data_IF_742559343540
#
_entry.id   IF_742559343540
#
_cell.length_a   1.000
_cell.length_b   1.000
_cell.length_c   1.000
_cell.angle_alpha   90.00
_cell.angle_beta   90.00
_cell.angle_gamma   90.00
#
_symmetry.space_group_name_H-M   'P 1'
#
loop_
_entity.id
_entity.type
_entity.pdbx_description
1 polymer ?
#
# COMPACT_ATOMS: atom_id res chain seq x y z
N UNK A 1 2.60 -0.52 23.84
CA UNK A 1 2.76 -1.74 23.58
C UNK A 1 1.89 -2.78 24.41
N UNK A 2 1.45 -3.62 23.81
CA UNK A 2 0.92 -4.79 24.48
C UNK A 2 1.46 -6.33 24.05
N UNK A 3 1.06 -7.55 24.82
CA UNK A 3 1.11 -8.43 25.13
C UNK A 3 0.32 -9.73 24.99
N UNK A 4 0.36 -11.11 24.51
CA UNK A 4 -0.47 -12.39 24.45
C UNK A 4 -0.80 -12.35 25.51
N UNK A 5 -2.68 -12.10 25.63
CA UNK A 5 -3.78 -12.59 26.67
C UNK A 5 -3.22 -14.03 26.86
N UNK A 6 -3.65 -14.80 26.33
CA UNK A 6 -3.37 -16.26 26.39
C UNK A 6 -2.41 -16.89 24.77
N UNK A 7 -1.80 -17.39 25.50
CA UNK A 7 -0.70 -18.35 24.41
C UNK A 7 -0.98 -19.70 23.79
N UNK A 8 -0.69 -19.82 22.58
CA UNK A 8 -0.87 -20.91 21.67
C UNK A 8 -0.19 -22.10 22.56
N UNK A 9 0.99 -21.94 22.95
CA UNK A 9 1.51 -22.80 23.41
C UNK A 9 1.67 -22.56 24.44
N UNK A 10 1.38 -23.29 26.08
CA UNK A 10 1.22 -22.59 27.31
C UNK A 10 3.31 -22.78 28.05
N UNK A 11 3.43 -21.03 28.47
CA UNK A 11 4.67 -20.86 29.46
C UNK A 11 5.66 -20.17 27.85
N UNK A 12 4.95 -20.30 26.39
CA UNK A 12 5.69 -19.43 25.35
C UNK A 12 5.36 -18.55 24.82
N UNK A 13 5.64 -17.31 25.40
CA UNK A 13 5.32 -15.77 24.82
C UNK A 13 5.84 -15.19 23.48
N UNK A 14 5.23 -14.82 22.51
CA UNK A 14 6.06 -14.80 21.40
C UNK A 14 5.78 -12.58 21.42
N UNK A 15 6.72 -12.58 21.19
CA UNK A 15 6.95 -11.12 20.53
C UNK A 15 5.96 -10.43 19.73
N UNK A 16 5.04 -9.90 19.80
CA UNK A 16 4.31 -8.82 19.14
C UNK A 16 5.29 -8.17 18.32
N UNK A 17 4.94 -8.19 16.61
CA UNK A 17 6.00 -7.16 15.91
C UNK A 17 5.47 -6.04 15.76
N UNK A 18 6.62 -5.27 16.88
CA UNK A 18 6.70 -3.86 16.78
C UNK A 18 6.65 -3.16 15.61
N UNK A 19 6.40 -2.13 15.16
CA UNK A 19 6.08 -1.37 13.77
C UNK A 19 6.15 0.48 14.11
N UNK A 20 6.82 1.26 13.85
CA UNK A 20 6.76 2.69 13.52
C UNK A 20 6.68 3.01 12.33
N UNK A 21 5.38 3.60 11.73
CA UNK A 21 5.38 4.30 10.39
C UNK A 21 4.91 5.53 9.97
N UNK A 22 5.57 6.45 9.34
CA UNK A 22 5.03 7.76 9.01
C UNK A 22 4.53 8.11 7.60
N UNK A 23 3.47 8.64 7.52
CA UNK A 23 2.80 9.07 6.68
C UNK A 23 2.74 10.08 6.16
N UNK A 24 2.99 10.85 5.22
CA UNK A 24 2.73 12.49 4.94
C UNK A 24 1.90 11.99 3.54
N UNK A 25 0.43 13.06 3.43
CA UNK A 25 -0.21 13.29 2.00
C UNK A 25 -0.59 14.55 1.43
N UNK A 26 -0.14 14.63 0.48
CA UNK A 26 -1.00 16.70 -0.09
C UNK A 26 -1.89 16.16 -1.48
N UNK A 27 -2.49 17.29 -0.97
CA UNK A 27 -3.01 17.28 -2.41
C UNK A 27 -2.74 18.67 -3.21
N UNK A 28 -2.93 18.29 -4.78
CA UNK A 28 -1.73 19.69 -5.29
C UNK A 28 -3.30 20.56 -5.65
N UNK A 29 -2.98 22.26 -5.01
CA UNK A 29 -3.86 23.54 -5.21
C UNK A 29 -4.38 23.13 -6.44
N UNK A 30 -3.54 23.45 -8.11
CA UNK A 30 -3.71 23.27 -9.14
C UNK A 30 -3.78 22.40 -10.22
N UNK A 31 -4.17 21.06 -9.58
CA UNK A 31 -4.24 19.69 -9.97
C UNK A 31 -4.74 18.83 -8.95
N UNK A 32 -5.84 18.19 -9.79
CA UNK A 32 -6.93 16.85 -8.88
C UNK A 32 -6.19 15.92 -8.70
N UNK A 33 -4.86 15.99 -8.17
CA UNK A 33 -4.20 14.91 -7.48
C UNK A 33 -3.22 15.19 -6.28
N UNK A 34 -3.23 13.84 -5.42
CA UNK A 34 -2.79 13.93 -4.21
C UNK A 34 -1.50 12.86 -4.31
N UNK A 35 -0.54 13.22 -3.68
CA UNK A 35 0.54 12.50 -3.51
C UNK A 35 0.70 11.71 -2.25
N UNK A 36 0.58 10.48 -1.87
CA UNK A 36 1.32 9.44 -0.67
C UNK A 36 2.35 9.20 -0.40
N UNK A 37 3.36 9.72 0.50
CA UNK A 37 4.31 9.14 0.86
C UNK A 37 4.77 8.17 2.37
N UNK A 38 4.88 7.11 2.39
CA UNK A 38 4.79 6.54 3.96
C UNK A 38 6.17 5.86 3.91
N UNK A 39 6.62 6.11 5.12
CA UNK A 39 7.89 5.14 5.61
C UNK A 39 7.43 4.61 6.50
N UNK A 40 8.09 3.34 6.74
CA UNK A 40 7.40 1.64 7.28
C UNK A 40 8.97 1.12 8.46
N UNK A 41 8.54 0.73 9.17
CA UNK A 41 9.19 -0.02 9.88
C UNK A 41 10.63 0.99 10.43
N UNK A 42 10.44 1.98 10.65
CA UNK A 42 11.79 2.69 10.80
C UNK A 42 12.29 2.29 12.23
N UNK A 43 11.91 1.69 13.01
CA UNK A 43 12.72 1.42 14.20
C UNK A 43 13.73 0.12 13.83
N UNK A 44 13.89 -0.30 12.35
CA UNK A 44 14.69 -1.46 11.99
C UNK A 44 15.50 -0.26 10.40
N UNK A 45 16.90 0.23 10.37
CA UNK A 45 17.48 0.65 9.28
C UNK A 45 17.67 -0.37 8.07
N UNK A 46 18.49 -1.62 8.45
CA UNK A 46 18.82 -2.30 7.64
C UNK A 46 18.29 -3.60 7.27
N UNK A 47 17.25 -2.90 5.79
CA UNK A 47 16.10 -4.10 5.11
C UNK A 47 16.73 -5.20 4.68
N UNK A 48 17.43 -4.84 3.66
CA UNK A 48 18.21 -5.74 2.51
C UNK A 48 19.10 -6.41 3.11
N UNK A 49 19.14 -7.92 2.07
CA UNK A 49 20.43 -9.00 2.73
C UNK A 49 21.41 -8.12 1.84
N UNK A 50 22.69 -8.64 2.75
CA UNK A 50 23.87 -8.23 2.21
C UNK A 50 24.95 -9.71 2.79
N UNK A 51 25.21 -9.88 1.90
CA UNK A 51 26.83 -11.24 2.02
C UNK A 51 26.66 -12.05 0.92
N UNK A 52 26.89 -13.33 1.05
CA UNK A 52 27.40 -14.21 -0.19
C UNK A 52 25.64 -15.46 -0.51
N UNK A 53 25.12 -15.17 0.83
CA UNK A 53 23.69 -15.66 1.04
C UNK A 53 22.70 -14.70 0.28
N UNK A 54 22.89 -13.75 -0.39
CA UNK A 54 22.61 -12.51 -1.06
C UNK A 54 22.11 -13.39 -2.65
N UNK A 55 20.17 -13.57 -2.75
CA UNK A 55 20.20 -14.06 -4.01
C UNK A 55 20.26 -13.42 -5.03
N UNK A 56 20.60 -11.82 -5.01
CA UNK A 56 20.51 -11.02 -6.13
C UNK A 56 21.87 -10.30 -6.30
N UNK A 57 22.89 -11.02 -5.64
CA UNK A 57 24.19 -10.67 -5.67
C UNK A 57 24.44 -10.72 -7.58
N UNK A 58 25.58 -9.70 -7.70
CA UNK A 58 25.67 -9.38 -9.26
C UNK A 58 27.18 -10.23 -9.67
N UNK A 59 27.31 -11.27 -10.13
CA UNK A 59 28.36 -11.61 -10.46
C UNK A 59 29.07 -11.15 -11.57
N UNK A 60 30.22 -10.56 -11.80
CA UNK A 60 31.40 -10.22 -12.47
C UNK A 60 31.02 -10.67 -13.69
N UNK A 61 31.05 -10.68 -14.96
CA UNK A 61 30.70 -11.58 -16.35
C UNK A 61 31.94 -11.70 -16.64
N UNK A 62 32.96 -11.02 -16.12
CA UNK A 62 34.52 -11.25 -16.80
C UNK A 62 35.52 -11.77 -16.36
N UNK A 63 35.47 -12.01 -14.46
CA UNK A 63 35.79 -12.18 -13.90
C UNK A 63 35.26 -13.62 -13.09
N UNK A 64 34.13 -13.73 -12.85
CA UNK A 64 33.06 -14.63 -12.34
C UNK A 64 32.83 -14.25 -11.07
N UNK A 65 34.02 -12.99 -10.32
CA UNK A 65 34.08 -12.96 -8.90
C UNK A 65 32.15 -12.19 -8.61
N UNK A 66 31.90 -12.24 -7.10
CA UNK A 66 30.75 -11.79 -6.76
C UNK A 66 31.16 -10.22 -5.93
N UNK A 67 29.97 -9.13 -6.81
CA UNK A 67 30.57 -7.63 -6.82
C UNK A 67 29.43 -7.55 -5.58
N UNK A 68 30.20 -7.20 -4.06
CA UNK A 68 29.13 -6.33 -3.08
C UNK A 68 29.11 -5.07 -3.70
N UNK A 69 27.95 -4.58 -3.20
CA UNK A 69 27.78 -2.91 -3.56
C UNK A 69 28.65 -2.70 -1.86
N UNK A 70 29.16 -1.03 -2.86
CA UNK A 70 29.40 -0.41 -1.73
C UNK A 70 29.03 0.27 -0.81
N UNK A 71 29.10 0.42 0.52
CA UNK A 71 28.64 0.44 1.80
C UNK A 71 27.34 1.70 1.61
N UNK A 72 27.73 3.02 0.96
CA UNK A 72 27.21 4.17 0.05
C UNK A 72 25.90 3.83 -0.70
N UNK A 73 25.96 2.90 -1.84
CA UNK A 73 25.09 2.08 -2.52
C UNK A 73 23.94 0.78 -1.17
N UNK A 74 24.24 0.59 -0.73
CA UNK A 74 23.75 -0.22 0.58
C UNK A 74 22.68 0.50 1.03
N UNK A 75 23.14 2.17 1.74
CA UNK A 75 22.72 3.11 2.42
C UNK A 75 21.42 3.37 2.00
N UNK A 76 21.30 4.08 0.54
CA UNK A 76 20.85 4.02 -0.48
C UNK A 76 19.42 2.94 -0.52
N UNK A 77 19.97 1.92 -0.76
CA UNK A 77 19.13 0.78 -1.00
C UNK A 77 18.31 0.58 0.42
N UNK A 78 18.87 0.51 1.13
CA UNK A 78 17.72 0.67 2.97
C UNK A 78 17.39 1.78 3.02
N UNK A 79 17.77 2.35 2.89
CA UNK A 79 16.70 4.01 2.98
C UNK A 79 15.42 4.13 2.06
N UNK A 80 15.54 3.77 0.61
CA UNK A 80 14.29 3.23 0.23
C UNK A 80 13.54 2.35 0.61
N UNK A 81 14.18 1.30 0.91
CA UNK A 81 13.50 -0.22 1.44
C UNK A 81 12.29 0.43 2.95
N UNK A 82 12.56 1.61 2.77
CA UNK A 82 11.68 2.52 4.15
C UNK A 82 10.20 3.06 3.35
N UNK A 83 9.89 3.15 2.05
CA UNK A 83 9.32 4.03 1.11
C UNK A 83 8.47 3.06 0.83
N UNK A 84 7.21 3.67 0.58
CA UNK A 84 5.65 4.06 -0.21
C UNK A 84 5.83 4.88 -0.70
N UNK A 85 5.32 4.69 -2.59
CA UNK A 85 5.09 5.97 -3.01
C UNK A 85 3.85 5.83 -3.26
N UNK A 86 2.68 6.73 -3.33
CA UNK A 86 1.51 6.55 -3.95
C UNK A 86 1.04 8.26 -4.77
N UNK A 87 0.32 7.84 -5.53
CA UNK A 87 -0.78 8.62 -6.56
C UNK A 87 -1.97 8.82 -6.36
N UNK A 88 -2.81 9.33 -6.66
CA UNK A 88 -4.62 9.48 -6.40
C UNK A 88 -4.71 10.58 -7.62
N UNK A 89 -5.09 10.55 -8.77
CA UNK A 89 -5.74 11.45 -9.56
C UNK A 89 -7.27 11.50 -9.19
N UNK A 90 -7.66 12.68 -9.28
CA UNK A 90 -9.44 12.76 -8.63
C UNK A 90 -10.11 13.01 -9.67
N UNK A 91 -10.87 12.35 -10.98
CA UNK A 91 -10.73 13.01 -12.09
C UNK A 91 -12.50 13.77 -11.92
N UNK A 92 -13.01 13.55 -10.95
CA UNK A 92 -14.27 13.73 -10.48
C UNK A 92 -14.36 13.46 -8.96
N UNK A 93 -15.37 14.94 -8.50
CA UNK A 93 -15.54 14.36 -6.98
C UNK A 93 -15.95 12.79 -6.15
N UNK A 94 -16.81 12.16 -7.44
CA UNK A 94 -16.95 11.02 -6.68
C UNK A 94 -16.24 10.43 -7.62
N UNK A 95 -14.73 10.16 -7.75
CA UNK A 95 -14.41 9.48 -8.97
C UNK A 95 -12.94 9.30 -8.27
N UNK A 96 -11.95 8.25 -8.51
CA UNK A 96 -10.56 8.06 -7.56
C UNK A 96 -10.13 7.13 -8.82
N UNK A 97 -8.37 7.60 -9.34
CA UNK A 97 -7.73 6.50 -9.56
C UNK A 97 -6.69 6.87 -8.71
N UNK A 98 -6.00 5.48 -8.39
CA UNK A 98 -4.91 5.41 -7.66
C UNK A 98 -3.86 4.32 -8.41
N UNK A 99 -2.32 4.44 -8.54
CA UNK A 99 -1.31 3.72 -8.14
C UNK A 99 -0.75 4.33 -7.04
N UNK A 100 0.01 3.22 -6.71
CA UNK A 100 1.48 3.11 -5.58
C UNK A 100 2.26 1.71 -6.36
N UNK A 101 3.90 2.44 -5.31
CA UNK A 101 4.94 1.47 -5.73
C UNK A 101 5.60 1.47 -3.98
N UNK A 102 5.75 -0.15 -4.00
CA UNK A 102 6.40 -0.56 -2.50
C UNK A 102 7.68 -1.16 -2.90
N UNK A 103 8.63 0.30 -2.63
CA UNK A 103 10.36 -0.86 -2.98
C UNK A 103 10.40 -1.81 -2.25
N UNK A 104 10.55 -1.60 -0.78
CA UNK A 104 10.93 -3.06 -0.49
C UNK A 104 10.04 -4.30 -0.61
N UNK A 105 9.22 -3.99 -0.93
CA UNK A 105 7.93 -6.02 -1.52
C UNK A 105 8.70 -6.08 -2.90
N UNK A 106 9.00 -4.90 -3.55
CA UNK A 106 9.68 -4.91 -4.88
C UNK A 106 10.97 -5.84 -4.81
N UNK A 107 12.14 -5.03 -4.03
CA UNK A 107 13.24 -5.45 -3.72
C UNK A 107 12.92 -7.60 -3.39
N UNK A 108 12.27 -7.21 -2.36
CA UNK A 108 11.63 -8.63 -1.83
C UNK A 108 11.23 -9.82 -2.53
N UNK A 109 10.68 -9.46 -3.65
CA UNK A 109 10.01 -10.74 -4.42
C UNK A 109 10.63 -10.25 -5.97
N UNK A 110 11.67 -10.30 -5.90
CA UNK A 110 12.47 -10.37 -7.25
C UNK A 110 12.84 -11.86 -7.19
N UNK A 111 12.52 -12.72 -8.43
CA UNK A 111 13.43 -13.70 -8.58
C UNK A 111 14.12 -13.44 -9.64
N UNK A 112 15.53 -13.79 -10.21
CA UNK A 112 16.42 -13.35 -10.87
C UNK A 112 16.51 -13.95 -12.34
N UNK A 113 15.53 -15.16 -12.54
CA UNK A 113 14.96 -15.57 -13.67
C UNK A 113 13.37 -14.86 -14.04
N UNK A 114 13.10 -14.07 -13.47
CA UNK A 114 12.15 -13.59 -13.95
C UNK A 114 11.73 -12.15 -13.90
N UNK A 115 11.47 -11.30 -14.64
CA UNK A 115 10.50 -9.87 -14.64
C UNK A 115 9.37 -9.88 -13.72
N UNK A 116 9.14 -9.08 -12.40
CA UNK A 116 8.35 -8.73 -11.50
C UNK A 116 7.92 -7.52 -11.89
N UNK A 117 6.58 -7.68 -11.82
CA UNK A 117 5.42 -6.28 -11.35
C UNK A 117 5.59 -6.09 -9.84
N UNK A 118 6.18 -6.98 -9.08
CA UNK A 118 5.70 -6.78 -7.23
C UNK A 118 6.02 -5.56 -6.61
N UNK A 119 5.48 -5.05 -5.80
CA UNK A 119 5.46 -3.63 -5.50
C UNK A 119 4.70 -3.16 -5.63
N UNK A 120 3.88 -3.19 -6.79
CA UNK A 120 3.40 -1.90 -7.90
C UNK A 120 1.72 -2.62 -7.48
N UNK A 121 0.93 -1.79 -7.33
CA UNK A 121 -0.96 -1.57 -7.07
C UNK A 121 -1.62 -0.86 -7.50
N UNK A 122 -2.80 -0.73 -7.88
CA UNK A 122 -3.56 0.36 -8.48
C UNK A 122 -5.03 0.45 -8.78
N UNK A 123 -5.91 0.98 -8.35
CA UNK A 123 -7.48 0.47 -8.67
C UNK A 123 -7.82 2.04 -8.43
N UNK A 124 -9.15 2.16 -8.35
CA UNK A 124 -10.28 3.25 -8.91
C UNK A 124 -11.07 3.23 -7.47
N UNK A 125 -11.61 3.86 -7.40
CA UNK A 125 -12.84 4.15 -6.42
C UNK A 125 -14.00 4.79 -6.59
N UNK A 126 -15.54 5.14 -6.43
CA UNK A 126 -16.18 5.16 -6.63
C UNK A 126 -17.14 5.77 -5.54
N UNK A 127 -17.86 7.60 -5.26
CA UNK A 127 -18.14 7.02 -4.30
C UNK A 127 -19.79 7.80 -4.53
N UNK A 128 -20.51 7.00 -4.17
CA UNK A 128 -21.87 7.58 -4.57
C UNK A 128 -22.66 7.66 -3.51
N UNK A 129 -22.89 9.59 -3.04
CA UNK A 129 -23.49 9.73 -1.86
C UNK A 129 -23.18 9.01 -0.55
N UNK A 130 -23.66 7.94 0.00
CA UNK A 130 -23.41 7.52 1.06
C UNK A 130 -22.87 5.87 1.43
N UNK A 131 -22.81 5.42 -0.32
CA UNK A 131 -22.02 4.22 -0.53
C UNK A 131 -20.47 4.66 -1.35
N UNK A 132 -19.99 3.83 -0.88
CA UNK A 132 -18.51 3.69 -1.64
C UNK A 132 -18.15 2.76 -2.26
N UNK A 133 -17.65 2.52 -3.61
CA UNK A 133 -17.60 0.82 -3.98
C UNK A 133 -16.14 1.00 -4.31
N UNK A 134 -15.14 0.37 -4.06
CA UNK A 134 -13.54 0.08 -4.46
C UNK A 134 -13.15 -0.92 -5.05
N UNK A 135 -12.05 -0.88 -6.61
CA UNK A 135 -11.48 -2.09 -6.72
C UNK A 135 -9.93 -1.81 -7.16
N UNK A 136 -9.52 -2.68 -6.25
CA UNK A 136 -7.33 -2.77 -6.57
C UNK A 136 -6.99 -3.69 -6.87
N UNK A 137 -5.93 -4.18 -7.77
CA UNK A 137 -4.95 -4.86 -7.80
C UNK A 137 -3.52 -4.88 -7.40
N UNK A 138 -3.01 -5.68 -6.83
CA UNK A 138 -1.89 -6.01 -6.14
C UNK A 138 -0.82 -6.55 -6.91
N UNK A 139 0.17 -6.63 -7.46
CA UNK A 139 1.12 -7.32 -7.31
C UNK A 139 2.21 -7.67 -5.93
N UNK A 140 1.92 -8.83 -5.67
CA UNK A 140 2.77 -8.91 -4.71
C UNK A 140 4.06 -9.58 -5.09
N UNK A 141 3.85 -11.22 -5.95
CA UNK A 141 5.33 -11.75 -6.24
C UNK A 141 5.00 -11.44 -7.92
N UNK A 142 5.51 -12.75 -8.31
CA UNK A 142 5.76 -13.55 -9.86
C UNK A 142 4.54 -14.03 -9.84
N UNK A 143 3.57 -14.15 -10.50
CA UNK A 143 1.92 -14.88 -10.55
C UNK A 143 1.36 -14.64 -9.47
N UNK A 144 1.64 -13.60 -8.14
CA UNK A 144 0.66 -13.30 -7.50
C UNK A 144 0.18 -12.29 -7.45
N UNK A 145 -1.14 -11.85 -7.81
CA UNK A 145 -1.76 -10.57 -8.26
C UNK A 145 -3.21 -10.67 -7.66
N UNK A 146 -3.29 -10.54 -6.55
CA UNK A 146 -4.73 -10.28 -5.76
C UNK A 146 -5.46 -8.95 -6.09
N UNK A 147 -7.02 -9.48 -6.51
CA UNK A 147 -8.00 -8.26 -6.94
C UNK A 147 -8.45 -7.85 -5.27
N UNK A 148 -9.19 -6.83 -4.71
CA UNK A 148 -9.29 -6.84 -4.02
C UNK A 148 -10.53 -5.99 -4.25
N UNK A 149 -12.13 -6.19 -4.00
CA UNK A 149 -12.82 -5.59 -3.76
C UNK A 149 -13.71 -4.74 -2.27
N UNK A 150 -13.87 -3.52 -2.61
CA UNK A 150 -14.14 -2.67 -1.53
C UNK A 150 -15.40 -2.25 -1.30
N UNK A 151 -16.20 -2.79 -0.46
CA UNK A 151 -17.61 -1.85 -0.27
C UNK A 151 -18.22 -1.45 0.97
N UNK A 152 -18.71 0.07 0.67
CA UNK A 152 -18.29 0.50 2.56
C UNK A 152 -19.80 1.90 2.25
N UNK A 153 -20.45 1.67 3.44
CA UNK A 153 -21.82 2.81 3.31
C UNK A 153 -21.91 3.60 4.51
N UNK A 154 -21.97 4.84 4.73
CA UNK A 154 -22.67 6.01 5.83
C UNK A 154 -24.39 5.68 5.67
N UNK A 155 -23.86 4.78 7.25
CA UNK A 155 -25.95 4.67 7.33
C UNK A 155 -26.47 5.80 7.77
N UNK A 156 -25.81 7.00 8.91
CA UNK A 156 -26.36 8.20 9.06
C UNK A 156 -27.16 8.75 7.27
N UNK A 157 -26.15 8.89 6.67
CA UNK A 157 -26.37 9.94 5.14
C UNK A 157 -27.65 9.23 4.51
N UNK A 158 -27.17 7.90 4.58
CA UNK A 158 -28.27 6.77 3.43
C UNK A 158 -29.44 7.30 4.11
N UNK A 159 -30.06 6.88 5.27
CA UNK A 159 -31.14 7.13 6.22
C UNK A 159 -31.82 8.57 6.20
N UNK A 160 -31.23 9.50 6.14
CA UNK A 160 -31.08 11.08 5.77
C UNK A 160 -31.53 11.38 4.37
N UNK A 161 -31.12 10.97 4.03
CA UNK A 161 -31.00 10.93 2.43
C UNK A 161 -32.50 10.24 1.90
N UNK A 162 -33.29 9.42 2.38
CA UNK A 162 -34.23 9.14 2.85
C UNK A 162 -35.72 9.49 2.88
N UNK A 163 -35.12 10.55 4.46
CA UNK A 163 -36.02 10.99 4.90
C UNK A 163 -36.60 12.33 4.20
N UNK A 164 -35.33 13.00 3.47
CA UNK A 164 -35.59 14.21 3.10
C UNK A 164 -36.95 14.07 1.69
N UNK A 165 -35.83 12.73 0.71
CA UNK A 165 -36.86 12.28 0.09
C UNK A 165 -38.44 12.35 0.08
N UNK A 166 -39.09 11.31 1.47
CA UNK A 166 -40.48 11.22 1.23
C UNK A 166 -40.81 12.71 2.02
N UNK A 167 -40.06 13.19 2.53
CA UNK A 167 -40.56 14.56 3.09
C UNK A 167 -40.80 15.66 1.73
N UNK A 168 -39.96 15.79 1.46
CA UNK A 168 -40.20 16.43 -0.44
C UNK A 168 -41.14 15.98 -1.34
N UNK A 169 -41.36 14.32 -1.11
CA UNK A 169 -43.26 14.14 -2.36
C UNK A 169 -43.74 14.02 -1.53
N UNK A 170 -44.04 14.27 -0.38
CA UNK A 170 -45.19 14.48 0.56
C UNK A 170 -45.60 16.21 0.33
N UNK A 171 -44.83 17.26 0.34
CA UNK A 171 -45.16 18.42 0.26
C UNK A 171 -45.16 18.78 -1.25
N UNK A 172 -44.73 18.23 -2.00
CA UNK A 172 -44.90 18.34 -3.88
C UNK A 172 -45.37 16.90 -4.58
N UNK A 173 -46.39 16.47 -4.12
CA UNK A 173 -47.55 15.79 -4.56
C UNK A 173 -47.47 15.82 -5.71
N UNK A 174 -47.23 15.22 -6.81
CA UNK A 174 -47.06 15.66 -8.51
C UNK A 174 -48.39 15.21 -8.42
N UNK A 175 -49.40 16.21 -9.62
CA UNK A 175 -50.54 16.09 -10.10
C UNK A 175 -50.98 14.73 -10.59
#
# INVERSE_FOLDING_TARGET
>A
MGSQLITYTPGNFESLPFDIQLAFSKQLEHLPARFHISLHSLYKWKMGYVGPDDPLLEVDALTGEPKYPSAFSQGIKNFFRHFNFGVEILPSPSFSLFASFNYNRNQEMIIPQNKSAAGFSYGFSFNIKSIQIGFSRSHYAVGAAPMCFNFSTNFEDLFHSNKTKQKLKRVNPKN
#
